data_IF_593115262821
#
_entry.id   IF_593115262821
#
_cell.length_a   1.000
_cell.length_b   1.000
_cell.length_c   1.000
_cell.angle_alpha   90.00
_cell.angle_beta   90.00
_cell.angle_gamma   90.00
#
_symmetry.space_group_name_H-M   'P 1'
#
loop_
_entity.id
_entity.type
_entity.pdbx_description
1 polymer ?
#
# COMPACT_ATOMS: atom_id res chain seq x y z
N UNK A 1 2.84 -10.26 -20.97
CA UNK A 1 3.27 -9.47 -20.48
C UNK A 1 3.17 -9.51 -18.92
N UNK A 2 3.74 -9.56 -18.14
CA UNK A 2 3.60 -8.87 -16.51
C UNK A 2 3.44 -7.68 -16.37
N UNK A 3 2.27 -7.49 -15.40
CA UNK A 3 1.82 -6.12 -15.34
C UNK A 3 2.62 -5.76 -13.49
N UNK A 4 3.42 -4.89 -13.80
CA UNK A 4 4.14 -3.71 -12.42
C UNK A 4 3.04 -3.31 -11.23
N UNK A 5 3.63 -2.79 -10.29
CA UNK A 5 3.54 -1.81 -9.52
C UNK A 5 3.42 -0.46 -10.25
N UNK A 6 4.28 0.05 -10.66
CA UNK A 6 4.23 1.56 -11.29
C UNK A 6 3.01 1.49 -12.43
N UNK A 7 2.48 0.26 -13.22
CA UNK A 7 1.78 0.52 -14.23
C UNK A 7 0.26 0.62 -13.75
N UNK A 8 0.30 0.06 -12.39
CA UNK A 8 -1.29 -0.33 -11.28
C UNK A 8 -1.59 1.30 -10.85
N UNK A 9 -0.31 1.70 -10.52
CA UNK A 9 -0.71 2.87 -10.07
C UNK A 9 -1.04 4.11 -11.07
N UNK A 10 -0.65 4.06 -12.06
CA UNK A 10 -0.75 4.57 -13.17
C UNK A 10 -2.05 4.85 -14.31
N UNK A 11 -2.95 3.60 -13.47
CA UNK A 11 -4.26 2.99 -14.00
C UNK A 11 -5.01 3.74 -13.32
N UNK A 12 -4.82 3.82 -11.91
CA UNK A 12 -5.19 4.30 -10.32
C UNK A 12 -5.48 5.56 -10.52
N UNK A 13 -4.27 6.19 -11.40
CA UNK A 13 -4.13 7.83 -11.20
C UNK A 13 -5.09 8.13 -12.78
N UNK A 14 -5.56 7.43 -13.71
CA UNK A 14 -6.11 7.48 -14.52
C UNK A 14 -7.78 7.05 -14.47
N UNK A 15 -8.21 6.38 -13.63
CA UNK A 15 -9.51 6.31 -12.78
C UNK A 15 -9.83 7.01 -11.78
N UNK A 16 -8.74 7.74 -11.01
CA UNK A 16 -9.08 8.97 -10.17
C UNK A 16 -9.48 10.41 -11.22
N UNK A 17 -8.48 10.73 -11.59
CA UNK A 17 -8.76 11.52 -12.50
C UNK A 17 -10.22 11.78 -13.29
N UNK A 18 -10.62 10.85 -13.91
CA UNK A 18 -12.02 10.61 -14.38
C UNK A 18 -13.05 10.00 -13.45
N UNK A 19 -13.20 10.02 -12.27
CA UNK A 19 -13.90 9.85 -11.43
C UNK A 19 -14.95 10.72 -10.82
N UNK A 20 -16.51 10.69 -11.61
CA UNK A 20 -17.82 11.13 -11.26
C UNK A 20 -18.14 10.91 -10.11
N UNK A 21 -18.32 9.65 -9.99
CA UNK A 21 -19.17 8.73 -9.17
C UNK A 21 -18.23 8.10 -7.89
N UNK A 22 -19.26 7.35 -6.66
CA UNK A 22 -18.72 6.53 -5.93
C UNK A 22 -17.92 5.17 -6.65
N UNK A 23 -18.30 4.72 -7.34
CA UNK A 23 -17.81 3.57 -8.14
C UNK A 23 -16.79 3.90 -8.51
N UNK A 24 -16.53 5.21 -9.36
CA UNK A 24 -15.32 5.38 -9.84
C UNK A 24 -13.87 5.42 -8.72
N UNK A 25 -14.83 6.27 -7.79
CA UNK A 25 -13.39 6.14 -6.40
C UNK A 25 -13.15 5.51 -5.56
N UNK A 26 -14.35 4.25 -5.39
CA UNK A 26 -14.23 2.96 -5.18
C UNK A 26 -12.97 2.09 -5.93
N UNK A 27 -13.18 2.10 -7.13
CA UNK A 27 -12.22 1.69 -7.94
C UNK A 27 -10.80 1.77 -8.36
N UNK A 28 -10.87 3.32 -7.73
CA UNK A 28 -9.22 4.26 -8.17
C UNK A 28 -8.47 3.49 -6.44
N UNK A 29 -9.24 3.87 -5.52
CA UNK A 29 -9.10 3.29 -4.29
C UNK A 29 -7.95 1.65 -4.29
N UNK A 30 -9.06 0.97 -4.89
CA UNK A 30 -8.37 -0.49 -4.64
C UNK A 30 -7.42 -0.84 -5.70
N UNK A 31 -7.72 -0.15 -6.74
CA UNK A 31 -6.47 -0.24 -7.86
C UNK A 31 -4.75 0.30 -6.99
N UNK A 32 -5.03 1.19 -6.82
CA UNK A 32 -3.64 2.14 -6.01
C UNK A 32 -3.42 1.65 -4.78
N UNK A 33 -3.82 0.73 -4.31
CA UNK A 33 -3.86 -0.12 -3.23
C UNK A 33 -3.00 -1.27 -3.47
N UNK A 34 -3.16 -2.12 -4.39
CA UNK A 34 -2.61 -3.37 -5.24
C UNK A 34 -0.88 -2.50 -5.66
N UNK A 35 -1.30 -1.24 -6.24
CA UNK A 35 0.38 -0.83 -6.75
C UNK A 35 1.04 -0.33 -5.42
N UNK A 36 0.64 0.08 -4.68
CA UNK A 36 1.18 0.13 -3.18
C UNK A 36 1.56 -1.41 -2.34
N UNK A 37 0.71 -2.36 -2.11
CA UNK A 37 0.79 -3.44 -1.65
C UNK A 37 2.20 -4.42 -2.84
N UNK A 38 2.15 -4.23 -3.97
CA UNK A 38 3.08 -4.90 -4.85
C UNK A 38 4.15 -4.18 -4.87
N UNK A 39 4.32 -3.05 -4.56
CA UNK A 39 5.35 -1.92 -4.41
C UNK A 39 6.44 -2.30 -3.27
N UNK A 40 5.72 -2.51 -1.95
CA UNK A 40 6.05 -2.86 -0.68
C UNK A 40 6.36 -4.32 -0.93
N UNK A 41 6.09 -5.36 -1.09
CA UNK A 41 6.27 -6.79 -1.50
C UNK A 41 7.52 -6.65 -2.22
N UNK A 42 7.85 -6.02 -3.35
CA UNK A 42 9.14 -5.74 -4.10
C UNK A 42 9.76 -5.54 -2.85
N UNK A 43 9.49 -4.35 -2.01
CA UNK A 43 10.96 -3.29 -1.22
C UNK A 43 11.08 -4.70 -0.37
N UNK A 44 10.66 -5.19 0.48
CA UNK A 44 10.63 -5.99 1.52
C UNK A 44 11.20 -7.15 0.62
N UNK A 45 11.84 -7.62 -0.15
CA UNK A 45 12.53 -8.36 -0.49
C UNK A 45 14.01 -8.07 -1.17
N UNK A 46 14.21 -6.21 -0.96
CA UNK A 46 15.64 -6.07 -0.77
C UNK A 46 15.85 -5.38 0.06
N UNK A 47 14.99 -5.94 1.52
CA UNK A 47 15.90 -6.00 2.77
C UNK A 47 16.80 -7.32 2.95
N UNK A 48 17.61 -6.36 3.81
CA UNK A 48 18.87 -7.45 4.75
C UNK A 48 18.22 -9.09 4.82
N UNK A 49 17.35 -8.95 5.71
CA UNK A 49 16.38 -10.10 6.11
C UNK A 49 14.66 -9.98 6.03
N UNK A 50 13.83 -11.17 5.89
CA UNK A 50 12.53 -10.97 5.92
C UNK A 50 11.95 -11.16 7.59
N UNK A 51 11.32 -10.35 8.07
CA UNK A 51 10.77 -10.35 9.36
C UNK A 51 9.86 -12.00 9.49
N UNK A 52 10.19 -12.55 10.30
CA UNK A 52 9.87 -13.89 11.00
C UNK A 52 8.19 -13.78 11.41
N UNK A 53 7.92 -12.50 11.90
CA UNK A 53 6.70 -11.81 12.01
C UNK A 53 5.07 -12.54 11.50
N UNK A 54 4.31 -13.44 12.56
CA UNK A 54 3.17 -14.15 11.59
C UNK A 54 2.04 -13.37 12.38
N UNK A 55 0.95 -12.95 11.51
CA UNK A 55 -0.04 -13.03 12.29
C UNK A 55 -1.19 -13.73 11.26
N UNK A 56 -2.45 -13.53 12.02
CA UNK A 56 -3.76 -14.29 11.49
C UNK A 56 -4.10 -13.55 10.36
N UNK A 57 -4.65 -13.87 9.20
CA UNK A 57 -4.94 -13.39 8.28
C UNK A 57 -4.48 -13.54 7.33
N UNK A 58 -5.15 -13.00 5.95
CA UNK A 58 -4.56 -12.87 4.91
C UNK A 58 -3.33 -12.20 4.03
N UNK A 59 -2.92 -12.76 3.40
CA UNK A 59 -1.65 -12.07 2.35
C UNK A 59 -1.30 -10.70 2.91
N UNK A 60 -1.98 -9.91 2.76
CA UNK A 60 -2.18 -8.71 3.01
C UNK A 60 -1.66 -8.28 4.25
N UNK A 61 -2.27 -8.90 4.73
CA UNK A 61 -2.24 -8.80 6.93
C UNK A 61 -0.91 -9.43 6.85
N UNK A 62 -0.46 -10.40 6.68
CA UNK A 62 1.17 -10.94 7.04
C UNK A 62 1.92 -10.05 6.61
N UNK A 63 2.12 -9.18 5.26
CA UNK A 63 2.90 -8.24 4.69
C UNK A 63 2.87 -6.91 5.67
N UNK A 64 1.94 -6.56 5.90
CA UNK A 64 1.87 -5.37 6.88
C UNK A 64 2.49 -5.64 8.42
N UNK A 65 2.03 -7.12 8.60
CA UNK A 65 2.87 -7.49 10.30
C UNK A 65 4.60 -7.62 10.15
N UNK A 66 5.04 -8.19 8.67
CA UNK A 66 6.24 -8.33 8.78
C UNK A 66 6.91 -6.72 8.34
N UNK A 67 6.09 -5.95 7.68
CA UNK A 67 6.45 -4.30 7.45
C UNK A 67 6.57 -3.73 8.86
N UNK A 68 5.49 -3.57 9.90
CA UNK A 68 5.32 -3.14 11.15
C UNK A 68 6.51 -3.60 11.87
N UNK A 69 7.08 -4.86 11.94
CA UNK A 69 7.96 -5.63 13.27
C UNK A 69 9.25 -5.91 12.27
N UNK A 70 9.85 -4.98 11.24
CA UNK A 70 11.05 -5.60 10.74
C UNK A 70 12.45 -6.11 11.81
N UNK A 71 12.76 -7.13 10.59
CA UNK A 71 14.03 -8.06 11.37
C UNK A 71 15.01 -7.58 12.04
N UNK A 72 15.26 -7.77 12.97
CA UNK A 72 16.88 -7.30 13.81
C UNK A 72 18.39 -7.12 12.81
N UNK A 73 18.05 -7.94 11.96
CA UNK A 73 18.95 -7.42 10.61
C UNK A 73 18.82 -6.09 9.74
N UNK A 74 17.67 -5.42 9.76
CA UNK A 74 17.55 -4.29 9.57
C UNK A 74 18.19 -2.98 10.48
N UNK A 75 19.15 -2.34 10.08
CA UNK A 75 19.73 -1.04 10.56
C UNK A 75 18.36 0.08 11.22
N UNK A 76 18.66 0.95 11.81
CA UNK A 76 17.47 1.60 12.54
C UNK A 76 16.49 2.59 11.64
N UNK A 77 17.74 3.37 9.89
CA UNK A 77 16.57 3.73 9.37
C UNK A 77 15.53 2.97 8.48
N UNK A 78 16.22 1.66 8.12
CA UNK A 78 15.75 0.29 7.47
C UNK A 78 14.59 -0.26 8.58
N UNK A 79 14.53 -0.37 9.72
CA UNK A 79 13.66 -0.48 10.45
C UNK A 79 12.61 0.56 10.71
N UNK A 80 13.14 1.50 10.96
CA UNK A 80 11.97 3.21 11.07
C UNK A 80 11.14 3.17 9.17
N UNK A 81 11.95 3.05 8.72
CA UNK A 81 11.00 2.87 7.19
C UNK A 81 10.09 1.89 6.89
N UNK A 82 10.46 0.27 7.45
CA UNK A 82 9.93 -0.43 7.28
C UNK A 82 8.17 -0.01 8.17
N UNK A 83 8.16 0.08 9.38
CA UNK A 83 7.69 0.51 10.23
C UNK A 83 6.53 1.72 10.01
N UNK A 84 7.16 3.02 8.92
CA UNK A 84 6.43 3.41 8.32
C UNK A 84 5.14 2.94 7.01
N UNK A 85 6.09 2.53 6.29
CA UNK A 85 5.68 1.61 5.33
C UNK A 85 4.42 0.57 5.89
N UNK A 86 4.62 -0.31 6.61
CA UNK A 86 3.81 -0.98 7.69
C UNK A 86 2.27 -0.05 7.56
N UNK A 87 2.59 0.95 8.48
CA UNK A 87 1.21 1.79 8.66
C UNK A 87 0.59 2.72 7.68
N UNK A 88 1.83 3.13 6.74
CA UNK A 88 0.75 3.41 5.59
C UNK A 88 -0.01 2.19 4.53
N UNK A 89 0.63 1.00 4.61
CA UNK A 89 -0.16 0.03 3.81
C UNK A 89 -1.15 -0.15 4.67
N UNK A 90 -1.17 -0.12 5.63
CA UNK A 90 -2.54 -0.78 7.00
C UNK A 90 -3.86 0.21 6.53
N UNK A 91 -3.20 1.60 7.01
CA UNK A 91 -4.69 2.41 6.38
C UNK A 91 -4.93 2.02 4.95
N UNK A 92 -4.19 2.91 4.12
CA UNK A 92 -4.51 2.28 2.32
C UNK A 92 -5.28 0.99 2.65
N UNK A 93 -5.19 -0.47 3.48
CA UNK A 93 -5.56 -1.51 3.59
C UNK A 93 -7.06 -1.49 3.72
N UNK A 94 -7.53 -0.70 5.11
CA UNK A 94 -8.67 -0.37 5.85
C UNK A 94 -9.51 0.36 4.87
N UNK A 95 -9.56 1.72 3.70
CA UNK A 95 -10.04 2.01 2.81
C UNK A 95 -10.30 1.01 1.57
N UNK A 96 -9.17 0.58 1.68
CA UNK A 96 -9.38 -0.52 0.46
C UNK A 96 -10.63 -1.77 0.79
N UNK A 97 -10.71 -2.11 1.92
CA UNK A 97 -11.98 -2.93 2.17
C UNK A 97 -12.84 -2.50 1.96
N UNK A 98 -13.57 -0.86 2.90
CA UNK A 98 -14.60 -0.26 2.94
C UNK A 98 -14.55 0.23 1.31
N UNK A 99 -14.16 0.49 0.51
CA UNK A 99 -14.01 0.23 -1.27
C UNK A 99 -14.65 -0.87 -2.08
N UNK A 100 -14.28 -1.98 -1.71
CA UNK A 100 -14.52 -3.53 -2.49
C UNK A 100 -15.65 -3.67 -1.70
N UNK A 101 -15.80 -3.92 -0.59
CA UNK A 101 -16.55 -4.59 0.32
C UNK A 101 -18.20 -4.10 1.27
N UNK A 102 -17.86 -2.59 1.17
CA UNK A 102 -18.77 -2.05 2.09
C UNK A 102 -19.58 -1.16 1.29
N UNK A 103 -20.64 -1.62 0.60
CA UNK A 103 -21.09 -0.55 -0.90
C UNK A 103 -22.08 0.04 -0.04
N UNK A 104 -22.36 -0.09 1.69
CA UNK A 104 -23.41 0.58 2.34
C UNK A 104 -22.89 1.70 2.92
N UNK A 105 -21.74 1.98 2.80
CA UNK A 105 -21.09 3.27 3.11
C UNK A 105 -20.67 3.92 2.50
N UNK A 106 -20.67 5.41 2.42
CA UNK A 106 -19.97 6.11 1.32
C UNK A 106 -18.58 6.35 1.10
N UNK A 107 -17.81 6.61 0.12
CA UNK A 107 -16.31 7.05 0.07
C UNK A 107 -16.57 8.09 -0.78
N UNK A 108 -16.31 9.28 0.28
CA UNK A 108 -15.54 10.86 -0.03
C UNK A 108 -14.53 10.99 -1.20
N UNK A 109 -14.74 11.83 -1.49
CA UNK A 109 -13.63 12.26 -2.58
C UNK A 109 -12.04 11.93 -1.49
N UNK A 110 -12.44 12.90 -0.27
CA UNK A 110 -11.02 13.01 0.41
C UNK A 110 -10.50 11.57 0.86
N UNK A 111 -10.94 10.43 0.54
CA UNK A 111 -10.34 9.06 1.28
C UNK A 111 -9.79 8.85 0.07
N UNK A 112 -10.25 9.31 -1.40
CA UNK A 112 -9.76 8.98 -2.36
C UNK A 112 -7.94 9.51 -2.57
N UNK A 113 -8.47 10.68 -1.88
CA UNK A 113 -6.67 12.04 -2.15
C UNK A 113 -5.85 11.54 -1.07
N UNK A 114 -6.51 10.77 -0.01
CA UNK A 114 -5.39 10.15 1.47
C UNK A 114 -4.96 8.97 0.60
N UNK A 115 -6.27 8.28 0.17
CA UNK A 115 -5.29 7.16 -0.47
C UNK A 115 -4.24 6.83 -1.69
N UNK A 116 -4.57 7.91 -2.54
CA UNK A 116 -3.34 8.49 -3.62
C UNK A 116 -2.45 9.29 -2.95
N UNK A 117 -2.41 9.81 -1.78
CA UNK A 117 -1.30 10.28 -1.26
C UNK A 117 -0.28 9.80 -0.45
N UNK A 118 -1.15 8.39 0.09
CA UNK A 118 -0.76 7.51 1.22
C UNK A 118 0.06 6.41 0.10
N UNK A 119 -0.41 6.03 -1.30
CA UNK A 119 0.29 5.70 -2.28
C UNK A 119 1.65 5.85 -2.67
N UNK A 120 1.44 7.43 -2.77
CA UNK A 120 2.79 8.43 -3.31
C UNK A 120 3.82 8.54 -2.25
N UNK A 121 3.79 8.55 -0.88
CA UNK A 121 4.59 8.32 0.11
C UNK A 121 5.18 6.91 0.19
N UNK A 122 4.45 5.93 0.23
CA UNK A 122 4.78 4.26 -0.08
C UNK A 122 6.01 4.48 -1.71
N UNK A 123 5.90 5.25 -2.91
CA UNK A 123 6.69 4.79 -3.89
C UNK A 123 7.31 5.63 -3.86
N UNK A 124 7.79 6.85 -2.89
CA UNK A 124 8.92 7.56 -2.61
C UNK A 124 9.82 6.90 -1.79
N UNK A 125 9.32 6.34 -0.41
CA UNK A 125 10.04 5.07 0.52
C UNK A 125 10.96 3.98 0.25
N UNK A 126 10.25 3.68 -0.76
CA UNK A 126 10.58 2.68 -1.29
C UNK A 126 11.43 2.89 -2.23
N UNK A 127 11.75 4.20 -3.00
CA UNK A 127 12.94 4.53 -3.89
C UNK A 127 13.84 5.23 -3.31
N UNK A 128 14.04 5.77 -2.05
CA UNK A 128 15.25 6.29 -1.07
C UNK A 128 16.19 4.90 -1.34
N UNK A 129 17.60 5.46 -1.37
CA UNK A 129 18.71 4.58 -1.12
C UNK A 129 18.31 4.11 -0.21
N UNK A 130 18.45 2.66 0.59
CA UNK A 130 18.73 1.82 1.82
C UNK A 130 20.32 2.28 2.37
N UNK A 131 20.52 3.35 2.92
CA UNK A 131 22.10 4.52 3.33
C UNK A 131 21.43 4.88 4.70
#
# INVERSE_FOLDING_TARGET
MPVTDKQLKRSAEGLAGEARDEAGRRSAISRVYYAAYHRCLRWERSLPAMSPARTRGGVHRQLIARLQTPDVECDSVLAERSRRLGQLLEDQFRRRVDADYHLQASLSASELDDQLSAAREVFEKCAAPNT
#
